data_IF_127255652846
#
_entry.id   IF_127255652846
#
_cell.length_a   1.000
_cell.length_b   1.000
_cell.length_c   1.000
_cell.angle_alpha   90.00
_cell.angle_beta   90.00
_cell.angle_gamma   90.00
#
_symmetry.space_group_name_H-M   'P 1'
#
loop_
_entity.id
_entity.type
_entity.pdbx_description
1 polymer ?
#
# COMPACT_ATOMS: atom_id res chain seq x y z
N UNK A 1 3.98 -47.20 10.80
CA UNK A 1 4.41 -46.14 11.25
C UNK A 1 4.65 -44.89 10.74
N UNK A 2 4.90 -44.77 9.54
CA UNK A 2 5.73 -43.53 8.92
C UNK A 2 4.82 -43.02 7.47
N UNK A 3 3.81 -42.68 7.73
CA UNK A 3 2.90 -41.63 6.36
C UNK A 3 2.85 -40.55 7.36
N UNK A 4 3.19 -40.01 8.12
CA UNK A 4 2.78 -38.83 8.95
C UNK A 4 3.70 -37.89 8.67
N UNK A 5 4.99 -37.47 8.52
CA UNK A 5 5.61 -37.20 8.52
C UNK A 5 6.50 -36.31 7.14
N UNK A 6 5.34 -36.69 5.94
CA UNK A 6 5.61 -36.04 4.56
C UNK A 6 4.89 -34.77 4.71
N UNK A 7 3.92 -34.51 5.67
CA UNK A 7 2.88 -33.25 4.99
C UNK A 7 2.94 -31.75 5.58
N UNK A 8 4.13 -32.11 6.72
CA UNK A 8 4.64 -31.10 7.71
C UNK A 8 5.48 -30.26 6.74
N UNK A 9 6.32 -30.66 6.07
CA UNK A 9 7.14 -30.15 5.35
C UNK A 9 6.75 -28.93 3.83
N UNK A 10 5.71 -29.81 3.17
CA UNK A 10 4.69 -28.94 2.02
C UNK A 10 3.91 -27.94 2.37
N UNK A 11 3.94 -27.55 3.87
CA UNK A 11 3.48 -25.72 4.81
C UNK A 11 4.40 -25.55 4.53
N UNK A 12 5.86 -25.26 4.64
CA UNK A 12 6.71 -24.29 4.94
C UNK A 12 7.15 -23.73 3.81
N UNK A 13 7.43 -23.96 2.05
CA UNK A 13 7.74 -23.59 0.62
C UNK A 13 6.26 -22.94 0.47
N UNK A 14 5.36 -22.39 0.76
CA UNK A 14 3.91 -22.33 0.22
C UNK A 14 3.62 -20.54 0.23
N UNK A 15 3.85 -20.11 0.91
CA UNK A 15 3.60 -18.72 1.40
C UNK A 15 4.86 -17.89 1.75
N UNK A 16 5.93 -17.40 0.96
CA UNK A 16 6.30 -16.15 0.91
C UNK A 16 5.28 -15.12 0.20
N UNK A 17 4.57 -14.84 1.73
CA UNK A 17 3.99 -13.48 1.53
C UNK A 17 5.23 -12.70 0.85
N UNK A 18 5.13 -12.15 -0.70
CA UNK A 18 5.15 -11.08 -0.95
C UNK A 18 4.99 -10.03 -0.43
N UNK A 19 5.97 -9.47 0.63
CA UNK A 19 5.25 -8.04 1.13
C UNK A 19 4.97 -7.10 -0.73
N UNK A 20 3.54 -6.78 -0.55
CA UNK A 20 3.05 -5.95 -1.59
C UNK A 20 4.33 -4.75 -1.96
N UNK A 21 4.65 -3.96 -0.85
CA UNK A 21 5.42 -2.74 -0.40
C UNK A 21 6.90 -3.56 -0.21
N UNK A 22 8.10 -2.55 -0.48
CA UNK A 22 9.50 -2.64 -0.26
C UNK A 22 10.03 -1.83 0.28
N UNK A 23 9.85 -0.41 -0.05
CA UNK A 23 10.01 0.75 -0.10
C UNK A 23 9.59 1.64 0.74
N UNK A 24 9.63 2.44 2.02
CA UNK A 24 8.51 3.12 2.50
C UNK A 24 9.57 4.67 2.63
N UNK A 25 8.92 5.64 2.30
CA UNK A 25 9.48 7.05 2.74
C UNK A 25 8.53 8.21 2.97
N UNK A 26 8.71 9.19 3.94
CA UNK A 26 8.18 10.85 3.58
C UNK A 26 8.57 11.49 2.56
N UNK A 27 7.59 11.81 2.08
CA UNK A 27 8.10 13.13 1.18
C UNK A 27 8.40 14.27 1.91
N UNK A 28 8.91 15.40 1.56
CA UNK A 28 8.69 16.79 2.03
C UNK A 28 8.81 18.05 1.02
N UNK A 29 8.76 19.03 1.54
CA UNK A 29 8.79 20.34 0.73
C UNK A 29 9.28 19.80 -0.40
N UNK A 30 10.97 19.91 0.00
CA UNK A 30 11.77 20.01 -1.38
C UNK A 30 11.44 18.95 -2.07
N UNK A 31 10.51 18.19 -2.12
CA UNK A 31 9.78 17.18 -3.16
C UNK A 31 8.58 17.22 -3.40
N UNK A 32 8.05 18.82 -3.16
CA UNK A 32 6.95 19.10 -3.57
C UNK A 32 5.62 18.23 -2.88
N UNK A 33 6.35 17.29 -2.12
CA UNK A 33 4.90 16.67 -1.34
C UNK A 33 4.32 15.45 -2.33
N UNK A 34 5.45 15.15 -3.33
CA UNK A 34 5.10 14.17 -4.29
C UNK A 34 5.79 12.66 -4.64
N UNK A 35 5.45 11.52 -4.19
CA UNK A 35 5.75 10.24 -4.22
C UNK A 35 6.27 10.14 -6.04
N UNK A 36 7.40 9.39 -6.14
CA UNK A 36 8.02 9.18 -7.38
C UNK A 36 7.25 8.62 -8.20
N UNK A 37 6.55 8.76 -9.56
CA UNK A 37 5.39 8.91 -10.40
C UNK A 37 4.17 8.73 -10.32
N UNK A 38 4.10 9.75 -9.28
CA UNK A 38 2.47 10.48 -8.62
C UNK A 38 2.69 11.52 -9.31
N UNK A 39 1.46 12.25 -9.55
CA UNK A 39 1.00 13.65 -9.75
C UNK A 39 0.29 14.00 -8.92
N UNK A 40 -0.03 13.64 -7.73
CA UNK A 40 -0.82 13.99 -6.55
C UNK A 40 0.35 14.04 -5.40
N UNK A 41 0.13 15.16 -4.18
CA UNK A 41 0.81 15.20 -3.15
C UNK A 41 0.30 14.27 -1.82
N UNK A 42 1.83 13.10 -1.25
CA UNK A 42 1.11 12.66 -0.54
C UNK A 42 1.89 13.06 0.46
N UNK A 43 1.29 14.10 1.52
CA UNK A 43 1.34 15.08 2.45
C UNK A 43 1.68 14.04 4.38
N UNK A 44 2.29 14.67 4.68
CA UNK A 44 2.63 14.28 6.00
C UNK A 44 1.51 14.13 6.72
N UNK A 45 0.69 12.94 7.44
CA UNK A 45 1.08 11.94 8.10
C UNK A 45 1.34 10.53 7.25
N UNK A 46 0.83 11.07 5.42
CA UNK A 46 0.76 9.89 4.79
C UNK A 46 2.31 9.22 4.42
N UNK A 47 2.64 7.94 4.03
CA UNK A 47 4.13 7.61 3.52
C UNK A 47 3.69 7.14 1.57
N UNK A 48 4.76 7.40 1.01
CA UNK A 48 5.27 6.93 -0.01
C UNK A 48 5.41 5.38 0.09
N UNK A 49 4.99 4.47 0.04
CA UNK A 49 4.84 3.14 -0.08
C UNK A 49 5.25 2.11 -1.56
N UNK A 50 6.63 1.94 -1.95
CA UNK A 50 6.82 1.19 -3.47
C UNK A 50 6.31 -0.20 -3.41
N UNK A 51 5.37 -0.43 -4.51
CA UNK A 51 5.15 -1.77 -5.06
C UNK A 51 5.86 -2.21 -5.48
N UNK A 52 6.73 -3.38 -5.21
CA UNK A 52 7.88 -4.01 -5.88
C UNK A 52 7.33 -5.30 -6.51
N UNK A 53 6.02 -5.60 -6.64
CA UNK A 53 5.45 -6.22 -7.91
C UNK A 53 4.34 -5.19 -8.88
N UNK A 54 4.42 -4.40 -9.25
CA UNK A 54 3.94 -3.39 -9.91
C UNK A 54 5.02 -2.15 -10.29
N UNK A 55 5.73 -1.68 -9.35
CA UNK A 55 7.03 -0.83 -9.69
C UNK A 55 6.37 0.51 -9.63
N UNK A 56 5.39 0.50 -8.74
CA UNK A 56 4.47 1.55 -8.78
C UNK A 56 4.29 1.96 -7.24
N UNK A 57 4.57 3.69 -6.82
CA UNK A 57 4.35 3.86 -5.74
C UNK A 57 3.06 4.60 -5.33
N UNK A 58 2.61 4.16 -4.20
CA UNK A 58 1.42 4.36 -3.63
C UNK A 58 1.31 5.59 -2.08
N UNK A 59 0.69 6.30 -2.16
CA UNK A 59 0.77 7.18 -0.69
C UNK A 59 -0.69 6.42 0.62
N UNK A 60 -0.02 5.92 1.39
CA UNK A 60 -0.80 4.95 2.57
C UNK A 60 -1.34 5.86 3.26
N UNK A 61 -2.39 6.28 3.65
CA UNK A 61 -2.98 6.91 4.93
C UNK A 61 -2.86 6.39 6.20
N UNK A 62 -2.51 6.89 7.35
CA UNK A 62 -2.18 6.48 8.56
C UNK A 62 -4.10 6.28 9.80
N UNK A 63 -4.86 6.47 8.52
CA UNK A 63 -6.04 6.83 9.59
C UNK A 63 -7.30 5.33 9.68
N UNK A 64 -7.19 5.29 11.16
CA UNK A 64 -7.00 3.44 11.28
C UNK A 64 -8.56 2.61 10.77
N UNK A 65 -9.62 3.72 10.62
CA UNK A 65 -10.70 2.95 10.20
C UNK A 65 -10.99 2.74 8.65
N UNK A 66 -10.05 3.91 7.87
CA UNK A 66 -10.12 3.80 6.24
C UNK A 66 -9.06 4.18 5.95
N UNK A 67 -7.74 3.78 6.39
CA UNK A 67 -6.69 3.68 5.77
C UNK A 67 -6.40 2.63 4.44
N UNK A 68 -6.59 3.55 3.30
CA UNK A 68 -6.15 2.65 2.19
C UNK A 68 -4.61 3.07 1.47
N UNK A 69 -4.11 3.08 0.67
CA UNK A 69 -2.77 2.93 0.08
C UNK A 69 -3.26 3.54 -1.82
N UNK A 70 -3.36 4.73 -1.77
CA UNK A 70 -3.80 5.32 -3.07
C UNK A 70 -2.56 5.89 -4.09
N UNK A 71 -2.77 5.45 -5.56
CA UNK A 71 -1.88 6.01 -6.41
C UNK A 71 -2.58 6.99 -7.72
N UNK A 72 -2.17 7.51 -8.51
CA UNK A 72 -3.06 7.69 -9.39
C UNK A 72 -3.81 6.83 -10.61
N UNK A 73 -4.26 7.03 -11.11
CA UNK A 73 -5.14 6.11 -12.35
C UNK A 73 -4.52 6.43 -13.35
N UNK A 74 -4.38 5.18 -14.10
CA UNK A 74 -3.93 4.80 -15.43
C UNK A 74 -5.11 5.61 -16.68
N UNK A 75 -4.67 6.13 -17.57
CA UNK A 75 -5.38 5.97 -18.51
C UNK A 75 -5.73 4.56 -19.20
N UNK A 76 -7.11 4.37 -19.42
CA UNK A 76 -7.72 2.91 -20.23
C UNK A 76 -6.95 2.50 -21.31
N UNK A 77 -6.33 1.64 -21.40
CA UNK A 77 -6.01 0.72 -22.50
C UNK A 77 -6.66 -0.66 -23.41
N UNK A 78 -8.17 0.16 -23.49
CA UNK A 78 -8.56 -1.01 -24.20
C UNK A 78 -8.87 -0.93 -25.60
N UNK A 79 -10.47 -1.07 -26.54
CA UNK A 79 -9.83 -0.42 -27.79
C UNK A 79 -9.76 1.07 -27.60
N UNK A 80 -10.33 1.80 -26.89
CA UNK A 80 -10.07 3.25 -26.80
C UNK A 80 -10.00 3.84 -25.52
N UNK A 81 -9.43 4.98 -25.62
CA UNK A 81 -9.18 5.64 -24.32
C UNK A 81 -10.10 5.56 -22.76
N UNK A 82 -11.15 5.34 -22.87
CA UNK A 82 -12.56 5.17 -22.57
C UNK A 82 -12.85 3.83 -21.85
N UNK A 83 -12.25 2.88 -22.51
CA UNK A 83 -12.56 1.24 -22.20
C UNK A 83 -11.48 0.68 -21.71
N UNK A 84 -11.65 -0.09 -20.43
CA UNK A 84 -10.93 -0.56 -19.58
C UNK A 84 -10.17 -1.77 -20.92
N UNK A 85 -8.84 -1.95 -20.29
CA UNK A 85 -8.22 -3.41 -21.16
C UNK A 85 -8.48 -4.42 -20.31
N UNK A 86 -8.09 -5.79 -20.72
CA UNK A 86 -8.54 -6.54 -20.06
C UNK A 86 -7.91 -6.81 -18.05
N UNK A 87 -7.04 -6.33 -18.69
CA UNK A 87 -6.44 -6.43 -17.08
C UNK A 87 -6.75 -4.90 -15.93
N UNK A 88 -7.73 -4.24 -16.49
CA UNK A 88 -7.95 -2.93 -15.88
C UNK A 88 -9.03 -2.69 -15.58
N UNK A 89 -10.33 -1.98 -14.43
CA UNK A 89 -11.50 -2.01 -14.53
C UNK A 89 -11.75 -0.04 -14.38
N UNK A 90 -12.58 0.40 -15.02
CA UNK A 90 -13.11 1.23 -15.40
C UNK A 90 -13.84 2.11 -14.21
N UNK A 91 -13.25 3.21 -13.96
CA UNK A 91 -13.69 3.85 -12.64
C UNK A 91 -14.87 5.04 -12.56
N UNK A 92 -15.23 5.00 -13.98
CA UNK A 92 -15.77 6.55 -14.65
C UNK A 92 -15.87 6.26 -16.23
N UNK A 93 -16.97 7.23 -16.69
CA UNK A 93 -17.83 7.28 -17.82
C UNK A 93 -17.65 8.36 -18.46
N UNK A 94 -17.22 8.40 -19.72
CA UNK A 94 -17.47 9.85 -20.63
C UNK A 94 -16.10 10.36 -20.53
N UNK A 95 -15.98 11.31 -20.87
CA UNK A 95 -14.43 12.84 -21.06
C UNK A 95 -13.46 12.53 -19.68
N UNK A 96 -13.79 11.77 -18.89
CA UNK A 96 -13.53 11.77 -17.50
C UNK A 96 -13.27 10.02 -17.19
N UNK A 97 -13.04 9.52 -17.79
CA UNK A 97 -12.86 8.08 -17.74
C UNK A 97 -11.46 7.40 -17.34
N UNK A 98 -11.12 7.35 -16.70
CA UNK A 98 -9.97 6.10 -16.00
C UNK A 98 -10.35 4.89 -15.12
N UNK A 99 -8.83 4.14 -15.24
CA UNK A 99 -8.53 3.20 -15.05
C UNK A 99 -7.91 2.58 -14.49
N UNK A 100 -8.19 1.69 -13.03
CA UNK A 100 -7.27 1.02 -12.20
C UNK A 100 -7.02 -0.44 -12.28
N UNK A 101 -6.08 -0.73 -11.95
CA UNK A 101 -5.43 -2.27 -12.08
C UNK A 101 -6.75 -3.39 -11.49
N UNK A 102 -6.92 -4.60 -12.22
CA UNK A 102 -7.72 -5.13 -11.90
C UNK A 102 -7.16 -6.00 -11.23
N UNK A 103 -7.74 -6.11 -9.84
CA UNK A 103 -7.86 -7.17 -8.95
C UNK A 103 -6.53 -7.11 -8.14
N UNK A 104 -6.11 -5.71 -8.10
CA UNK A 104 -4.59 -5.01 -6.95
C UNK A 104 -5.49 -3.89 -7.01
N UNK A 105 -5.98 -2.81 -7.45
CA UNK A 105 -6.38 -1.55 -7.29
C UNK A 105 -8.28 -1.83 -7.17
N UNK A 106 -8.81 -1.04 -6.38
CA UNK A 106 -10.39 -0.78 -6.95
C UNK A 106 -10.54 1.04 -6.92
N UNK A 107 -11.57 0.96 -7.37
CA UNK A 107 -12.08 2.56 -7.84
C UNK A 107 -12.29 3.24 -6.74
N UNK A 108 -11.63 4.83 -6.87
CA UNK A 108 -11.87 5.46 -5.03
C UNK A 108 -13.58 5.07 -4.67
N UNK A 109 -13.59 5.48 -3.71
CA UNK A 109 -15.16 5.13 -2.98
C UNK A 109 -15.55 6.72 -2.80
N UNK A 110 -14.52 7.48 -2.44
CA UNK A 110 -15.05 9.34 -1.85
C UNK A 110 -15.31 9.91 -3.03
N UNK A 111 -16.56 10.62 -2.16
CA UNK A 111 -17.08 11.92 -3.10
C UNK A 111 -16.27 12.75 -3.89
N UNK A 112 -16.45 13.07 -4.90
CA UNK A 112 -15.77 13.89 -5.59
C UNK A 112 -14.04 13.36 -5.77
N UNK A 113 -14.03 12.28 -5.37
CA UNK A 113 -12.46 12.19 -5.93
C UNK A 113 -12.71 11.34 -7.52
N UNK A 114 -11.75 11.89 -8.25
CA UNK A 114 -11.11 11.79 -9.33
C UNK A 114 -9.96 11.00 -9.92
N UNK A 115 -9.26 10.42 -10.67
CA UNK A 115 -8.24 9.84 -10.87
C UNK A 115 -7.36 9.12 -9.89
N UNK A 116 -8.12 8.52 -8.84
CA UNK A 116 -7.75 7.54 -7.76
C UNK A 116 -8.06 6.18 -7.98
N UNK A 117 -6.78 5.59 -7.86
CA UNK A 117 -7.30 3.96 -7.62
C UNK A 117 -6.71 3.85 -6.29
N UNK A 118 -7.63 3.41 -5.16
CA UNK A 118 -7.01 2.47 -4.31
C UNK A 118 -7.06 1.45 -4.16
N UNK A 119 -5.35 0.76 -3.73
CA UNK A 119 -4.96 -0.47 -3.37
C UNK A 119 -5.66 -1.31 -2.41
N UNK A 120 -5.82 -2.94 -3.17
CA UNK A 120 -7.24 -3.68 -2.50
C UNK A 120 -5.89 -4.33 -1.64
N UNK A 121 -4.89 -4.58 -1.41
CA UNK A 121 -3.43 -4.86 -1.29
C UNK A 121 -3.82 -4.50 0.79
N UNK A 122 -3.54 -4.97 1.37
CA UNK A 122 -3.60 -4.75 3.36
C UNK A 122 -2.37 -3.45 3.25
N UNK A 123 -2.92 -1.96 3.81
CA UNK A 123 -2.77 -1.58 4.09
C UNK A 123 -1.28 -1.63 5.51
N UNK A 124 0.85 -1.23 5.28
CA UNK A 124 1.33 -2.01 5.89
C UNK A 124 1.10 -0.92 7.16
N UNK A 125 0.18 0.27 7.35
CA UNK A 125 0.70 1.16 8.30
C UNK A 125 -1.25 0.88 9.13
N UNK A 126 -1.93 0.34 8.27
CA UNK A 126 -3.21 0.17 8.95
C UNK A 126 -3.41 0.14 10.74
N UNK A 127 -2.55 -0.46 11.44
CA UNK A 127 -2.21 -0.36 13.00
C UNK A 127 -0.87 0.40 13.21
N UNK A 128 -0.78 1.58 12.57
CA UNK A 128 0.20 2.67 13.26
C UNK A 128 -0.88 3.86 13.69
N UNK A 129 -0.86 4.56 14.75
CA UNK A 129 -1.49 5.30 14.92
C UNK A 129 -0.99 6.85 13.85
N UNK A 130 -2.17 7.85 13.75
CA UNK A 130 -1.65 9.34 13.11
C UNK A 130 -0.55 9.78 14.27
N UNK A 131 -0.84 9.67 15.09
CA UNK A 131 0.39 10.29 16.25
C UNK A 131 1.49 10.11 16.04
N UNK A 132 1.70 8.47 15.81
CA UNK A 132 2.77 8.19 16.06
C UNK A 132 3.86 8.25 14.72
N UNK A 133 3.22 8.26 13.72
CA UNK A 133 3.28 8.82 12.12
C UNK A 133 3.95 10.06 11.88
N UNK A 134 3.22 11.25 12.52
CA UNK A 134 3.85 12.24 12.63
C UNK A 134 4.99 12.79 13.72
N UNK A 135 4.86 11.80 14.77
CA UNK A 135 6.22 12.07 15.45
C UNK A 135 7.36 11.55 14.52
N UNK A 136 7.39 10.60 13.96
CA UNK A 136 7.82 9.79 13.35
C UNK A 136 8.98 11.08 12.14
N UNK A 137 7.85 11.55 11.31
CA UNK A 137 8.35 12.66 10.34
C UNK A 137 8.99 13.53 10.93
N UNK A 138 8.03 14.23 12.46
CA UNK A 138 8.88 15.54 12.51
C UNK A 138 10.36 15.25 12.89
N UNK A 139 10.99 13.78 13.86
CA UNK A 139 12.21 13.69 14.35
C UNK A 139 12.40 13.17 12.78
N UNK A 140 12.54 12.97 11.92
CA UNK A 140 13.38 12.96 10.70
C UNK A 140 13.57 13.82 9.36
N UNK A 141 12.27 14.87 9.35
CA UNK A 141 12.65 16.01 8.88
C UNK A 141 12.98 16.85 10.16
N UNK A 142 13.33 16.88 11.17
CA UNK A 142 14.38 17.75 12.17
C UNK A 142 15.81 17.24 11.87
N UNK A 143 16.19 16.00 11.81
CA UNK A 143 17.25 16.04 11.56
C UNK A 143 18.00 15.62 10.68
N UNK A 144 16.84 15.97 9.12
CA UNK A 144 17.62 15.88 7.71
C UNK A 144 16.65 17.39 6.73
N UNK A 145 16.69 18.35 7.41
CA UNK A 145 15.66 19.36 6.82
C UNK A 145 15.73 19.47 5.62
N UNK A 146 16.88 19.53 4.48
CA UNK A 146 17.36 19.56 3.47
C UNK A 146 17.00 18.48 2.13
N UNK A 147 16.69 16.89 3.13
CA UNK A 147 16.18 16.20 1.93
C UNK A 147 14.73 15.79 1.56
N UNK A 148 15.12 15.77 0.31
CA UNK A 148 13.71 15.13 -0.42
C UNK A 148 12.73 14.53 -0.26
N UNK A 149 13.85 12.89 0.25
CA UNK A 149 12.61 11.84 0.77
C UNK A 149 13.70 11.95 2.50
N UNK A 150 12.29 11.24 3.42
CA UNK A 150 12.81 10.82 4.65
C UNK A 150 12.57 9.14 4.53
N UNK A 151 13.56 8.33 4.39
CA UNK A 151 13.25 7.07 4.11
C UNK A 151 13.40 6.33 5.51
N UNK A 152 12.36 5.34 5.47
CA UNK A 152 12.11 4.62 6.93
C UNK A 152 12.56 3.15 6.51
N UNK A 153 13.57 2.82 7.11
CA UNK A 153 14.18 1.91 7.37
C UNK A 153 13.41 0.56 7.30
N UNK A 154 13.03 0.63 8.55
CA UNK A 154 12.10 -0.79 9.29
C UNK A 154 10.47 -0.36 9.80
N UNK A 155 9.63 -0.67 8.84
CA UNK A 155 8.17 -0.36 9.24
C UNK A 155 7.98 -1.61 10.62
N UNK A 156 8.93 -2.06 10.93
CA UNK A 156 9.18 -2.94 12.41
C UNK A 156 9.57 -2.08 14.05
N UNK A 157 10.50 -1.16 13.20
CA UNK A 157 10.81 0.09 14.16
C UNK A 157 9.67 0.82 14.30
N UNK A 158 8.72 1.03 13.44
CA UNK A 158 7.27 2.15 13.62
C UNK A 158 6.74 1.51 14.71
N UNK A 159 6.31 0.12 14.59
CA UNK A 159 5.51 -0.56 15.26
C UNK A 159 5.72 -1.02 16.83
N UNK A 160 7.82 -1.06 16.61
CA UNK A 160 7.94 -1.17 17.95
C UNK A 160 8.07 0.05 18.92
N UNK A 161 8.43 1.12 17.70
CA UNK A 161 8.32 2.41 18.96
C UNK A 161 7.03 2.30 19.47
N UNK A 162 5.73 1.84 18.93
CA UNK A 162 4.44 1.89 19.70
C UNK A 162 4.46 1.69 20.90
N UNK A 163 4.95 0.29 21.60
CA UNK A 163 5.36 -0.48 22.65
C UNK A 163 6.30 0.48 23.66
N UNK A 164 7.11 1.13 23.12
CA UNK A 164 8.19 1.41 24.31
C UNK A 164 7.83 2.84 24.64
N UNK A 165 7.27 3.48 23.95
CA UNK A 165 6.90 4.92 24.41
C UNK A 165 5.73 5.04 25.16
N UNK A 166 5.13 3.69 26.01
CA UNK A 166 4.20 3.85 27.00
C UNK A 166 5.29 4.20 28.45
N UNK A 167 6.59 4.02 28.63
CA UNK A 167 7.67 4.25 29.22
C UNK A 167 8.30 5.42 29.25
N UNK A 168 8.10 5.83 30.25
CA UNK A 168 9.24 7.66 29.75
C UNK A 168 9.12 8.65 29.56
N UNK A 169 7.90 9.20 29.29
CA UNK A 169 7.75 10.92 29.63
C UNK A 169 7.38 11.42 30.81
N UNK A 170 8.67 11.77 30.98
CA UNK A 170 8.68 12.48 32.65
C UNK A 170 9.35 13.36 32.76
N UNK A 171 8.97 14.49 31.91
CA UNK A 171 9.67 16.09 32.20
C UNK A 171 10.36 16.49 33.04
N UNK A 172 11.43 16.58 33.00
CA UNK A 172 12.58 17.46 33.56
C UNK A 172 12.31 18.74 32.91
N UNK A 173 11.11 19.63 33.27
CA UNK A 173 11.53 21.12 33.53
C UNK A 173 12.60 21.84 33.83
N UNK A 174 13.15 22.16 32.77
CA UNK A 174 14.76 23.10 32.91
C UNK A 174 13.95 24.47 32.97
N UNK A 175 14.05 24.97 34.02
CA UNK A 175 13.64 26.38 34.21
C UNK A 175 14.41 27.59 33.60
N UNK A 176 14.33 27.90 32.75
CA UNK A 176 15.63 29.26 32.30
C UNK A 176 15.07 30.26 32.47
N UNK A 177 15.72 30.84 33.20
CA UNK A 177 15.09 32.59 34.16
C UNK A 177 15.59 33.28 33.26
N UNK A 178 14.81 34.24 31.97
CA UNK A 178 15.22 35.04 31.51
C UNK A 178 15.47 36.60 32.29
N UNK A 179 16.39 36.88 32.35
CA UNK A 179 16.44 38.61 33.11
C UNK A 179 17.46 39.47 31.96
N UNK A 180 15.78 40.69 31.73
CA UNK A 180 16.17 41.50 30.97
C UNK A 180 17.51 42.40 31.36
N UNK A 181 18.07 42.99 30.26
CA UNK A 181 19.04 43.82 30.16
C UNK A 181 19.34 44.44 28.84
N UNK A 182 18.91 45.98 28.69
CA UNK A 182 19.22 46.98 27.65
C UNK A 182 19.26 47.68 28.63
N UNK A 183 19.51 49.12 28.16
CA UNK A 183 20.58 49.61 27.15
C UNK A 183 21.71 50.32 27.49
N UNK A 184 22.73 50.44 26.81
CA UNK A 184 23.70 51.98 26.73
C UNK A 184 25.01 51.78 25.76
N UNK A 185 24.71 52.68 24.92
CA UNK A 185 25.55 53.32 23.93
C UNK A 185 26.80 53.48 24.15
N UNK A 186 27.79 53.48 23.34
CA UNK A 186 29.03 54.05 23.71
C UNK A 186 29.82 53.37 21.85
N UNK A 187 30.15 54.56 20.94
CA UNK A 187 31.04 54.78 20.42
C UNK A 187 32.20 55.00 20.67
N UNK A 188 33.31 54.35 19.94
CA UNK A 188 34.38 54.85 19.53
C UNK A 188 35.34 53.45 18.64
N UNK A 189 35.36 54.08 17.16
CA UNK A 189 36.97 53.60 16.72
C UNK A 189 37.37 52.58 16.19
N UNK A 190 37.94 52.60 14.86
CA UNK A 190 38.12 51.83 14.07
C UNK A 190 39.54 51.20 14.52
N UNK A 191 40.16 49.95 14.63
CA UNK A 191 41.49 49.45 14.46
C UNK A 191 41.68 48.01 13.49
N UNK A 192 42.69 48.07 12.55
CA UNK A 192 42.80 47.43 11.53
C UNK A 192 43.36 46.97 12.37
N UNK A 193 43.68 45.36 11.88
CA UNK A 193 45.08 44.38 12.46
C UNK A 193 44.33 43.06 11.68
N UNK A 194 45.17 42.92 10.79
CA UNK A 194 45.81 41.56 10.16
C UNK A 194 46.47 40.09 11.21
N UNK A 195 45.54 39.57 10.73
CA UNK A 195 46.79 38.27 11.35
C UNK A 195 46.36 36.94 10.86
N UNK A 196 47.15 36.42 10.02
CA UNK A 196 47.35 34.92 10.02
C UNK A 196 46.43 34.23 9.48
N UNK A 197 46.35 33.64 8.70
CA UNK A 197 45.75 32.56 8.32
C UNK A 197 45.98 30.69 8.89
N UNK A 198 44.65 30.29 9.85
CA UNK A 198 45.17 28.80 10.57
C UNK A 198 44.39 28.09 9.31
N UNK A 199 45.48 27.58 9.00
CA UNK A 199 45.29 26.31 8.18
C UNK A 199 44.60 25.16 8.64
N UNK A 200 43.25 24.79 9.09
CA UNK A 200 42.92 23.54 9.40
C UNK A 200 42.81 22.79 8.59
N UNK A 201 44.27 21.46 8.92
CA UNK A 201 44.13 19.94 8.33
C UNK A 201 43.13 19.78 8.77
N UNK A 202 42.51 19.00 7.76
CA UNK A 202 41.20 17.87 8.22
C UNK A 202 41.84 16.55 8.23
N UNK A 203 41.72 16.04 10.21
CA UNK A 203 42.02 14.75 10.05
C UNK A 203 41.35 13.41 9.50
N UNK A 204 42.00 13.01 8.26
CA UNK A 204 41.64 11.77 7.76
C UNK A 204 40.84 10.74 8.90
N UNK A 205 39.47 10.80 9.25
CA UNK A 205 39.16 9.34 10.09
C UNK A 205 39.17 8.42 8.51
N UNK A 206 38.92 7.05 8.91
CA UNK A 206 39.29 5.91 8.00
C UNK A 206 37.48 5.51 7.96
N UNK A 207 37.30 5.78 6.83
CA UNK A 207 36.18 5.48 6.60
C UNK A 207 35.72 3.53 6.01
N UNK A 208 35.06 3.14 7.13
CA UNK A 208 34.56 1.92 7.29
C UNK A 208 33.49 1.22 6.02
N UNK A 209 34.14 1.00 4.54
CA UNK A 209 33.28 0.46 3.84
C UNK A 209 32.98 -0.73 4.57
N UNK A 210 31.57 -1.00 4.50
CA UNK A 210 31.09 -1.97 5.19
C UNK A 210 30.58 -2.80 3.41
N UNK A 211 31.57 -3.11 2.96
CA UNK A 211 31.15 -3.72 1.69
C UNK A 211 30.85 -5.15 1.45
N UNK A 212 29.39 -5.80 1.49
CA UNK A 212 29.19 -6.83 1.24
C UNK A 212 30.08 -7.93 0.60
N UNK A 213 30.73 -9.01 1.38
CA UNK A 213 31.53 -9.50 1.20
C UNK A 213 31.20 -10.82 -0.51
N UNK A 214 31.79 -10.17 -1.35
CA UNK A 214 30.97 -11.22 -2.74
C UNK A 214 30.76 -12.76 -2.72
N UNK A 215 31.53 -13.46 -1.53
CA UNK A 215 31.69 -14.33 -1.40
C UNK A 215 29.91 -15.22 -0.74
N UNK A 216 29.48 -13.67 0.08
CA UNK A 216 27.82 -14.52 0.89
C UNK A 216 27.01 -14.52 -0.51
N UNK A 217 27.08 -13.66 -1.75
CA UNK A 217 26.40 -13.40 -2.61
C UNK A 217 26.22 -14.84 -3.78
N UNK A 218 27.81 -15.21 -3.67
CA UNK A 218 28.06 -16.39 -4.80
C UNK A 218 27.45 -17.58 -4.39
N UNK A 219 27.21 -17.82 -2.78
CA UNK A 219 26.60 -19.43 -2.09
C UNK A 219 25.40 -19.42 -2.06
N UNK A 220 24.94 -18.52 -2.40
CA UNK A 220 22.94 -18.41 -2.43
C UNK A 220 22.56 -19.20 -3.80
N UNK A 221 23.17 -18.91 -5.04
CA UNK A 221 22.98 -19.42 -6.55
C UNK A 221 23.58 -20.72 -6.84
N UNK A 222 24.77 -21.20 -6.42
CA UNK A 222 25.10 -22.68 -6.30
C UNK A 222 24.27 -23.59 -6.00
N UNK A 223 24.01 -22.92 -4.07
CA UNK A 223 23.16 -23.77 -3.57
C UNK A 223 21.55 -23.65 -3.73
N UNK A 224 20.58 -22.98 -4.90
CA UNK A 224 19.77 -23.20 -5.25
C UNK A 224 19.77 -23.95 -6.51
N UNK A 225 21.00 -23.94 -7.42
CA UNK A 225 20.96 -25.03 -8.68
C UNK A 225 21.15 -26.55 -8.38
N UNK A 226 21.73 -26.64 -7.30
CA UNK A 226 22.33 -28.18 -6.67
C UNK A 226 20.93 -28.73 -5.93
N UNK A 227 19.84 -27.82 -4.97
CA UNK A 227 18.98 -28.19 -4.79
C UNK A 227 17.53 -28.25 -5.24
N UNK A 228 17.45 -27.47 -6.60
CA UNK A 228 16.56 -27.69 -7.55
C UNK A 228 16.99 -29.63 -8.11
N UNK A 229 17.94 -29.45 -8.67
CA UNK A 229 18.62 -31.03 -9.09
C UNK A 229 18.46 -32.06 -8.55
N UNK A 230 18.41 -31.91 -7.34
CA UNK A 230 18.35 -32.87 -6.19
C UNK A 230 16.81 -33.58 -6.08
N UNK A 231 15.70 -31.91 -5.73
CA UNK A 231 13.90 -32.21 -5.47
C UNK A 231 13.37 -32.69 -7.12
N UNK A 232 14.23 -31.97 -7.89
CA UNK A 232 13.47 -32.15 -9.27
C UNK A 232 14.28 -34.03 -9.85
N UNK A 233 15.25 -34.38 -9.25
CA UNK A 233 15.40 -35.49 -9.62
C UNK A 233 14.72 -37.02 -8.35
N UNK A 234 14.77 -36.34 -7.60
CA UNK A 234 13.81 -37.47 -6.56
C UNK A 234 12.38 -37.61 -6.95
N UNK A 235 11.55 -36.42 -6.99
CA UNK A 235 10.32 -36.52 -8.02
C UNK A 235 10.30 -37.45 -8.63
N UNK A 236 11.57 -37.15 -10.14
CA UNK A 236 11.43 -37.96 -11.44
C UNK A 236 11.66 -39.26 -11.22
N UNK A 237 12.40 -39.57 -9.90
CA UNK A 237 12.32 -41.32 -9.71
C UNK A 237 11.66 -41.39 -9.10
N UNK A 238 10.68 -41.11 -8.32
CA UNK A 238 9.45 -41.89 -7.83
C UNK A 238 8.23 -42.00 -8.66
N UNK A 239 7.77 -40.92 -10.09
CA UNK A 239 7.28 -41.11 -10.61
C UNK A 239 7.67 -42.27 -11.77
N UNK A 240 8.86 -42.60 -11.73
CA UNK A 240 9.05 -43.11 -12.94
C UNK A 240 9.45 -44.52 -12.08
N UNK A 241 9.21 -44.93 -11.09
CA UNK A 241 9.10 -46.04 -9.93
C UNK A 241 7.59 -46.28 -10.07
N UNK A 242 6.72 -45.27 -10.07
CA UNK A 242 5.39 -45.87 -9.87
C UNK A 242 4.66 -46.33 -11.22
N UNK A 243 5.30 -46.15 -12.37
CA UNK A 243 4.97 -46.51 -13.99
C UNK A 243 4.72 -47.81 -13.61
N UNK A 244 5.45 -48.50 -13.43
CA UNK A 244 5.36 -49.89 -13.15
C UNK A 244 4.89 -51.03 -12.84
N UNK A 245 3.73 -50.34 -12.02
CA UNK A 245 2.63 -51.66 -11.30
C UNK A 245 1.43 -51.71 -12.18
N UNK A 246 0.85 -51.22 -12.91
CA UNK A 246 -0.23 -50.79 -13.52
C UNK A 246 -0.39 -52.53 -14.87
N UNK A 247 -0.74 -53.75 -13.94
CA UNK A 247 -0.96 -54.99 -14.87
C UNK A 247 -2.04 -55.42 -13.68
N UNK A 248 -3.31 -54.91 -14.35
CA UNK A 248 -4.56 -55.69 -14.46
C UNK A 248 -5.43 -54.96 -14.13
N UNK A 249 -6.37 -54.67 -15.59
CA UNK A 249 -8.13 -53.97 -14.95
C UNK A 249 -8.37 -55.07 -14.71
N UNK A 250 -8.91 -54.69 -13.25
CA UNK A 250 -10.16 -55.26 -12.52
C UNK A 250 -11.74 -54.53 -13.41
N UNK A 251 -12.38 -54.85 -14.19
CA UNK A 251 -13.64 -54.45 -14.58
C UNK A 251 -14.38 -54.35 -13.23
N UNK A 252 -15.36 -53.43 -13.29
CA UNK A 252 -16.36 -52.94 -12.16
C UNK A 252 -17.30 -52.75 -13.11
N UNK A 253 -18.38 -53.51 -13.66
CA UNK A 253 -19.59 -53.34 -14.18
C UNK A 253 -20.02 -53.37 -13.37
N UNK A 254 -21.31 -51.93 -13.33
CA UNK A 254 -22.50 -51.88 -12.38
C UNK A 254 -23.66 -51.13 -13.70
N UNK A 255 -24.33 -51.38 -14.26
CA UNK A 255 -25.94 -51.13 -14.46
C UNK A 255 -26.44 -50.25 -13.37
N UNK A 256 -27.22 -49.35 -14.12
CA UNK A 256 -28.21 -48.59 -13.25
C UNK A 256 -28.75 -47.31 -13.92
N UNK A 257 -30.18 -48.45 -14.40
CA UNK A 257 -31.31 -47.69 -14.99
C UNK A 257 -31.84 -46.28 -14.17
N UNK A 258 -32.01 -44.91 -15.21
CA UNK A 258 -32.89 -44.00 -14.60
C UNK A 258 -33.51 -43.62 -16.35
N UNK A 259 -34.83 -43.70 -16.31
CA UNK A 259 -35.30 -43.61 -17.90
C UNK A 259 -35.54 -41.85 -18.14
N UNK A 260 -35.65 -41.89 -19.19
CA UNK A 260 -36.60 -40.62 -20.01
C UNK A 260 -36.81 -39.43 -19.78
N UNK A 261 -36.87 -38.35 -19.43
CA UNK A 261 -37.40 -36.66 -19.92
C UNK A 261 -36.93 -36.77 -21.43
N UNK A 262 -37.74 -36.58 -22.22
CA UNK A 262 -37.71 -36.19 -23.90
C UNK A 262 -38.64 -34.76 -23.37
N UNK A 263 -37.78 -33.72 -23.35
CA UNK A 263 -38.66 -32.28 -23.88
C UNK A 263 -37.91 -31.82 -25.30
N UNK A 264 -38.01 -31.74 -25.91
CA UNK A 264 -37.53 -31.42 -27.48
C UNK A 264 -38.24 -29.96 -27.24
N UNK A 265 -37.34 -28.96 -26.83
CA UNK A 265 -38.04 -27.12 -26.71
C UNK A 265 -37.04 -26.92 -27.82
N UNK A 266 -37.36 -26.49 -29.57
CA UNK A 266 -36.82 -25.67 -30.23
C UNK A 266 -36.89 -24.39 -30.06
N UNK A 267 -35.44 -23.94 -29.82
CA UNK A 267 -35.28 -22.41 -29.64
C UNK A 267 -33.85 -21.84 -30.00
N UNK A 268 -34.43 -20.66 -31.30
CA UNK A 268 -33.80 -20.30 -32.09
C UNK A 268 -33.20 -19.28 -31.51
N UNK A 269 -31.40 -18.85 -31.43
CA UNK A 269 -31.20 -18.02 -31.38
C UNK A 269 -31.61 -16.33 -31.11
N UNK A 270 -30.86 -16.08 -29.77
CA UNK A 270 -31.32 -14.87 -29.57
C UNK A 270 -30.45 -14.33 -28.23
N UNK A 271 -29.33 -13.70 -28.28
CA UNK A 271 -28.50 -13.03 -28.19
C UNK A 271 -28.21 -13.18 -26.27
N UNK A 272 -27.32 -13.85 -25.59
CA UNK A 272 -27.41 -13.88 -24.43
C UNK A 272 -27.20 -12.29 -23.47
N UNK A 273 -28.00 -11.53 -23.02
CA UNK A 273 -27.39 -10.38 -22.27
C UNK A 273 -26.72 -11.26 -20.94
N UNK A 274 -25.83 -10.49 -20.20
CA UNK A 274 -25.24 -11.12 -19.27
C UNK A 274 -25.88 -11.12 -18.35
N UNK A 275 -26.17 -11.78 -17.33
CA UNK A 275 -26.65 -12.27 -16.09
C UNK A 275 -26.57 -11.18 -14.73
N UNK A 276 -26.83 -10.26 -14.19
CA UNK A 276 -26.17 -9.83 -13.44
C UNK A 276 -26.18 -10.31 -12.28
N UNK A 277 -24.71 -11.19 -11.62
CA UNK A 277 -24.62 -12.32 -10.46
C UNK A 277 -24.57 -11.58 -9.06
N UNK A 278 -25.78 -10.91 -8.56
CA UNK A 278 -26.02 -10.38 -7.53
C UNK A 278 -27.86 -10.34 -7.00
N UNK A 279 -28.67 -11.21 -7.82
CA UNK A 279 -29.64 -11.61 -6.85
C UNK A 279 -29.11 -12.38 -5.81
N UNK A 280 -28.62 -11.63 -4.73
CA UNK A 280 -28.87 -12.42 -3.75
C UNK A 280 -30.52 -12.82 -3.08
N UNK A 281 -30.54 -13.96 -3.56
CA UNK A 281 -32.10 -14.65 -2.83
C UNK A 281 -32.12 -14.19 -1.15
N UNK A 282 -32.97 -13.38 -0.78
CA UNK A 282 -33.43 -13.45 0.47
C UNK A 282 -34.23 -14.07 1.05
N UNK A 283 -34.11 -15.26 1.68
CA UNK A 283 -35.16 -16.32 1.96
C UNK A 283 -36.09 -15.44 2.78
N UNK A 284 -37.34 -15.80 2.29
CA UNK A 284 -38.41 -15.86 2.60
C UNK A 284 -38.66 -15.24 4.35
N UNK A 285 -39.27 -13.83 4.16
CA UNK A 285 -39.41 -13.00 5.22
C UNK A 285 -40.89 -12.25 4.63
N UNK A 286 -41.96 -13.07 5.25
CA UNK A 286 -43.13 -12.43 4.94
C UNK A 286 -43.24 -10.62 5.86
N UNK A 287 -42.58 -9.55 5.11
CA UNK A 287 -42.80 -8.32 5.87
C UNK A 287 -44.10 -7.78 4.96
N UNK A 288 -45.18 -7.29 5.24
CA UNK A 288 -45.96 -6.40 4.21
C UNK A 288 -44.67 -5.21 4.47
N UNK A 289 -44.97 -4.72 2.60
CA UNK A 289 -44.44 -3.35 2.53
C UNK A 289 -45.61 -2.60 3.01
N UNK A 290 -44.67 -1.98 4.12
CA UNK A 290 -45.54 -0.37 4.74
C UNK A 290 -45.24 0.95 3.63
N UNK A 291 -46.40 0.80 2.67
CA UNK A 291 -46.26 2.05 2.09
C UNK A 291 -46.31 3.21 2.65
N UNK A 292 -45.10 4.31 2.39
CA UNK A 292 -45.11 5.24 3.71
C UNK A 292 -46.13 6.58 2.69
N UNK A 293 -47.44 6.93 3.73
CA UNK A 293 -48.47 7.62 3.10
C UNK A 293 -47.51 9.29 2.30
N UNK A 294 -48.41 9.24 1.10
CA UNK A 294 -47.57 10.33 0.77
C UNK A 294 -47.89 11.79 1.10
N UNK A 295 -47.82 12.09 2.25
CA UNK A 295 -48.37 13.42 3.14
C UNK A 295 -47.58 14.34 3.59
N UNK A 296 -46.56 13.93 3.23
CA UNK A 296 -45.21 15.28 3.49
C UNK A 296 -45.16 16.43 2.60
N UNK A 297 -45.72 17.09 2.60
CA UNK A 297 -45.48 18.57 2.13
C UNK A 297 -44.02 18.87 1.81
N UNK A 298 -43.25 19.01 0.94
CA UNK A 298 -41.96 19.38 0.71
C UNK A 298 -41.62 20.48 1.71
N UNK A 299 -40.46 20.51 2.59
CA UNK A 299 -39.70 21.68 3.71
C UNK A 299 -38.78 22.69 2.63
N UNK A 300 -39.33 23.41 1.95
CA UNK A 300 -38.52 24.32 1.58
C UNK A 300 -37.21 24.74 2.54
N UNK A 301 -36.27 24.81 2.73
CA UNK A 301 -34.60 24.53 3.58
C UNK A 301 -34.45 26.85 2.81
N UNK A 302 -34.86 27.41 3.86
CA UNK A 302 -34.86 29.40 3.58
C UNK A 302 -32.97 29.27 3.32
N UNK A 303 -32.59 29.91 2.32
CA UNK A 303 -31.42 29.94 1.89
C UNK A 303 -30.56 31.35 1.91
N UNK A 304 -30.56 30.70 3.52
CA UNK A 304 -29.58 31.94 4.55
C UNK A 304 -28.17 31.97 3.83
N UNK A 305 -27.80 32.80 3.42
CA UNK A 305 -26.50 33.58 2.67
C UNK A 305 -25.53 32.72 3.65
N UNK A 306 -24.66 31.37 3.69
CA UNK A 306 -23.24 31.66 4.55
C UNK A 306 -22.11 32.28 3.82
N UNK A 307 -21.93 33.32 4.01
CA UNK A 307 -20.98 34.01 3.44
C UNK A 307 -19.44 33.43 3.56
N UNK A 308 -18.80 33.20 2.60
CA UNK A 308 -17.43 32.34 3.33
C UNK A 308 -16.46 32.88 3.94
N UNK A 309 -15.55 32.79 4.62
CA UNK A 309 -14.53 33.27 5.51
C UNK A 309 -13.74 33.91 4.79
N UNK A 310 -13.33 35.01 4.88
CA UNK A 310 -12.05 35.74 4.41
C UNK A 310 -11.01 35.21 4.72
N UNK A 311 -10.08 34.91 4.13
CA UNK A 311 -8.95 34.10 4.47
C UNK A 311 -7.90 35.08 4.38
N UNK A 312 -7.23 35.66 5.45
CA UNK A 312 -5.98 37.04 5.45
C UNK A 312 -4.81 35.90 4.47
N UNK A 313 -4.72 37.14 3.33
CA UNK A 313 -3.71 36.98 2.62
C UNK A 313 -2.30 37.75 3.70
N UNK A 314 -1.17 36.69 3.82
CA UNK A 314 -0.15 37.67 4.53
C UNK A 314 0.86 36.11 4.57
N UNK A 315 1.89 35.37 3.88
CA UNK A 315 3.03 35.71 4.10
C UNK A 315 3.59 35.77 2.91
N UNK A 316 4.72 36.48 2.81
CA UNK A 316 5.90 36.61 1.71
C UNK A 316 7.02 35.34 2.13
#
# INVERSE_FOLDING_TARGET
MTRSAILSIALFLGTRAFAAYDKFHYTTEASNWLCPGMSWQCIAPSICAHDGLTDLYNCCDSDADDAVCWNNSTPCEGEDEKTPASNQIGCSSGSNAFCCLKGREECTQRFNQINVCWEIAADPFRNVSQAKMNATFSSLSSASPSASTLAIVDISVLTAISTSAASTITSTTSTSTRRSQSPSTATHVSTTSLIANTLNTPSSEPESKNGISGGTIGGAVVGAVVGMALVGGGAFFLFRRRRGSNSAPKGGELDGHGPANVYLVNQTHLQSVPQEKYAHEVADSNYALQELSANNQPVEMDGSSTQPPKVPHSFA
#
